data_IF_749131390187
#
_entry.id   IF_749131390187
#
_cell.length_a   1.000
_cell.length_b   1.000
_cell.length_c   1.000
_cell.angle_alpha   90.00
_cell.angle_beta   90.00
_cell.angle_gamma   90.00
#
_symmetry.space_group_name_H-M   'P 1'
#
loop_
_entity.id
_entity.type
_entity.pdbx_description
1 polymer ?
#
# COMPACT_ATOMS: atom_id res chain seq x y z
N UNK A 1 2.32 -21.09 2.78
CA UNK A 1 3.45 -22.42 4.01
C UNK A 1 2.80 -23.08 4.82
N UNK A 2 3.17 -24.52 4.63
CA UNK A 2 2.19 -25.81 4.96
C UNK A 2 3.41 -26.34 5.45
N UNK A 3 2.94 -27.58 6.71
CA UNK A 3 3.91 -28.43 7.43
C UNK A 3 4.50 -29.04 6.72
N UNK A 4 4.35 -29.52 5.64
CA UNK A 4 4.92 -30.18 4.49
C UNK A 4 6.21 -29.11 4.30
N UNK A 5 6.34 -27.99 4.10
CA UNK A 5 7.22 -26.79 3.64
C UNK A 5 8.16 -26.88 4.61
N UNK A 6 7.77 -26.94 6.48
CA UNK A 6 8.83 -26.51 7.55
C UNK A 6 9.58 -28.05 7.34
N UNK A 7 8.97 -29.14 7.09
CA UNK A 7 9.29 -30.77 6.81
C UNK A 7 10.90 -30.25 5.82
N UNK A 8 10.73 -29.93 4.67
CA UNK A 8 11.29 -29.76 3.47
C UNK A 8 12.59 -28.80 4.00
N UNK A 9 12.37 -27.84 4.87
CA UNK A 9 13.04 -26.90 5.49
C UNK A 9 14.20 -27.04 6.39
N UNK A 10 13.76 -28.57 7.57
CA UNK A 10 14.52 -29.29 7.80
C UNK A 10 15.28 -29.86 7.25
N UNK A 11 15.01 -30.57 6.21
CA UNK A 11 16.34 -31.23 5.24
C UNK A 11 16.96 -30.51 4.78
N UNK A 12 17.12 -29.51 4.82
CA UNK A 12 18.59 -28.20 4.58
C UNK A 12 19.56 -28.60 5.34
N UNK A 13 20.56 -28.71 4.71
CA UNK A 13 21.83 -28.50 5.52
C UNK A 13 22.32 -26.99 5.78
N UNK A 14 23.03 -26.29 6.75
CA UNK A 14 23.59 -25.60 6.67
C UNK A 14 22.69 -24.06 7.48
N UNK A 15 23.34 -22.94 6.95
CA UNK A 15 22.85 -21.79 7.28
C UNK A 15 21.63 -21.49 6.34
N UNK A 16 20.34 -21.35 7.08
CA UNK A 16 19.25 -20.73 6.13
C UNK A 16 18.92 -19.60 6.33
N UNK A 17 18.03 -18.95 5.22
CA UNK A 17 17.62 -17.84 5.08
C UNK A 17 16.26 -18.20 4.56
N UNK A 18 15.23 -18.07 5.34
CA UNK A 18 13.80 -17.56 4.82
C UNK A 18 13.16 -16.29 4.62
N UNK A 19 12.61 -15.88 3.52
CA UNK A 19 11.54 -14.88 3.39
C UNK A 19 10.37 -15.04 3.28
N UNK A 20 9.46 -14.60 4.37
CA UNK A 20 7.73 -14.46 4.16
C UNK A 20 7.54 -13.06 3.88
N UNK A 21 6.93 -13.59 2.29
CA UNK A 21 6.59 -12.38 1.48
C UNK A 21 5.11 -12.58 1.13
N UNK A 22 4.68 -13.46 2.15
CA UNK A 22 3.09 -13.53 1.53
C UNK A 22 2.16 -12.23 1.91
N UNK A 23 1.03 -12.34 1.61
CA UNK A 23 0.06 -10.85 1.40
C UNK A 23 -0.30 -11.08 2.60
N UNK A 24 -1.13 -9.58 3.15
CA UNK A 24 -1.96 -9.17 4.21
C UNK A 24 -2.53 -10.67 4.85
N UNK A 25 -3.40 -11.23 4.03
CA UNK A 25 -4.06 -12.66 4.80
C UNK A 25 -3.02 -14.11 5.29
N UNK A 26 -1.12 -13.76 4.83
CA UNK A 26 -0.51 -14.30 4.95
C UNK A 26 -0.47 -14.96 6.37
N UNK A 27 0.38 -16.11 6.85
CA UNK A 27 0.56 -16.22 8.01
C UNK A 27 1.96 -17.31 7.76
N UNK A 28 2.94 -16.91 7.10
CA UNK A 28 4.21 -17.53 7.01
C UNK A 28 4.82 -16.83 7.95
N UNK A 29 5.21 -15.57 8.33
CA UNK A 29 5.79 -14.93 9.37
C UNK A 29 5.79 -15.40 10.52
N UNK A 30 4.39 -15.52 11.07
CA UNK A 30 3.97 -15.86 12.66
C UNK A 30 4.42 -17.75 12.61
N UNK A 31 4.09 -18.22 11.43
CA UNK A 31 4.46 -19.87 11.32
C UNK A 31 5.50 -19.99 11.33
N UNK A 32 6.69 -19.13 11.48
CA UNK A 32 8.06 -19.23 11.43
C UNK A 32 8.41 -18.68 12.51
N UNK A 33 7.74 -18.21 13.29
CA UNK A 33 8.21 -17.77 15.14
C UNK A 33 8.05 -16.17 14.79
N UNK A 34 7.90 -15.60 13.91
CA UNK A 34 7.90 -13.52 13.99
C UNK A 34 6.58 -13.56 14.84
N UNK A 35 6.69 -12.26 15.82
CA UNK A 35 5.76 -12.03 16.51
C UNK A 35 4.72 -11.03 15.50
N UNK A 36 2.98 -11.25 15.58
CA UNK A 36 2.33 -10.60 14.88
C UNK A 36 1.72 -9.66 15.19
N UNK A 37 2.79 -8.81 16.02
CA UNK A 37 2.74 -7.26 16.67
C UNK A 37 2.47 -6.39 15.31
N UNK A 38 2.24 -5.23 15.26
CA UNK A 38 2.45 -4.49 14.10
C UNK A 38 2.09 -2.49 14.94
N UNK A 39 3.11 -1.90 14.63
CA UNK A 39 2.73 -0.63 14.52
C UNK A 39 1.99 0.15 13.73
N UNK A 40 1.19 0.88 14.40
CA UNK A 40 0.32 1.98 13.16
C UNK A 40 0.98 3.54 12.98
N UNK A 41 1.09 3.91 12.24
CA UNK A 41 1.51 5.10 11.84
C UNK A 41 0.75 6.16 10.55
N UNK A 42 0.60 7.06 11.30
CA UNK A 42 -0.62 8.18 10.22
C UNK A 42 0.61 8.47 9.38
N UNK A 43 0.06 8.39 7.83
CA UNK A 43 1.01 8.75 6.68
C UNK A 43 0.35 10.10 6.19
N UNK A 44 -0.15 11.41 7.51
CA UNK A 44 -0.42 12.53 7.42
C UNK A 44 -1.25 12.70 6.08
N UNK A 45 -2.43 11.76 5.18
CA UNK A 45 -2.86 11.72 4.54
C UNK A 45 -4.51 11.90 4.23
N UNK A 46 -5.67 11.77 4.07
CA UNK A 46 -6.71 11.20 3.80
C UNK A 46 -6.90 10.50 2.47
N UNK A 47 -7.95 9.47 2.16
CA UNK A 47 -7.69 8.70 1.16
C UNK A 47 -8.98 8.17 1.24
N UNK A 48 -9.59 7.70 -0.33
CA UNK A 48 -10.40 6.83 -0.21
C UNK A 48 -10.48 5.50 -1.49
N UNK A 49 -10.86 4.54 -1.64
CA UNK A 49 -10.39 3.36 -2.71
C UNK A 49 -11.76 3.29 -3.54
N UNK A 50 -11.96 2.60 -4.52
CA UNK A 50 -12.58 1.61 -5.29
C UNK A 50 -12.06 0.70 -6.07
N UNK A 51 -12.83 -0.24 -5.89
CA UNK A 51 -12.45 -1.31 -6.90
C UNK A 51 -13.45 -1.81 -7.85
N UNK A 52 -13.45 -1.59 -9.22
CA UNK A 52 -14.15 -1.92 -10.33
C UNK A 52 -13.92 -3.54 -11.33
N UNK A 53 -15.49 -4.21 -10.79
CA UNK A 53 -15.02 -5.60 -11.73
C UNK A 53 -15.89 -5.11 -12.86
N UNK A 54 -15.33 -5.76 -13.91
CA UNK A 54 -16.47 -5.28 -15.18
C UNK A 54 -16.15 -7.12 -15.91
N UNK A 55 -17.34 -7.77 -15.49
CA UNK A 55 -17.39 -9.45 -15.92
C UNK A 55 -16.77 -9.46 -17.51
N UNK A 56 -17.57 -8.72 -17.98
CA UNK A 56 -17.54 -8.20 -19.68
C UNK A 56 -16.07 -8.27 -20.53
N UNK A 57 -15.44 -7.83 -19.83
CA UNK A 57 -13.52 -7.53 -20.07
C UNK A 57 -12.76 -8.58 -20.07
N UNK A 58 -12.30 -8.35 -20.79
CA UNK A 58 -11.10 -9.41 -20.99
C UNK A 58 -10.11 -8.96 -19.42
N UNK A 59 -8.65 -9.98 -19.52
CA UNK A 59 -8.06 -9.32 -18.05
C UNK A 59 -6.82 -9.07 -18.53
N UNK A 60 -6.62 -7.68 -19.15
CA UNK A 60 -5.40 -7.27 -19.52
C UNK A 60 -4.58 -6.31 -18.49
N UNK A 61 -3.21 -6.76 -18.50
CA UNK A 61 -2.55 -5.49 -17.46
C UNK A 61 -2.87 -3.55 -18.02
N UNK A 62 -3.68 -2.99 -17.57
CA UNK A 62 -3.91 -1.66 -18.06
C UNK A 62 -2.43 -0.64 -17.62
N UNK A 63 -1.89 0.13 -18.31
CA UNK A 63 -1.08 0.97 -17.81
C UNK A 63 -2.11 1.81 -16.92
N UNK A 64 -1.24 2.01 -15.62
CA UNK A 64 -1.47 3.03 -14.41
C UNK A 64 -1.18 4.30 -15.37
N UNK A 65 -2.69 5.40 -14.45
CA UNK A 65 -2.91 6.95 -14.70
C UNK A 65 -3.20 7.15 -13.66
N UNK A 66 -2.63 8.68 -13.35
CA UNK A 66 -2.67 9.69 -12.30
C UNK A 66 -2.84 11.30 -12.69
N UNK A 67 -3.65 11.53 -11.71
CA UNK A 67 -4.06 12.94 -12.05
C UNK A 67 -3.81 13.45 -10.34
N UNK A 68 -3.20 14.71 -10.59
CA UNK A 68 -3.23 15.37 -9.05
C UNK A 68 -3.89 16.92 -9.70
N UNK A 69 -3.71 17.40 -8.19
CA UNK A 69 -4.48 18.94 -8.24
C UNK A 69 -6.36 19.07 -8.13
N UNK A 70 -6.71 17.55 -8.43
CA UNK A 70 -8.21 17.51 -8.56
C UNK A 70 -8.92 18.10 -7.68
N UNK A 71 -9.78 18.85 -7.81
CA UNK A 71 -10.66 20.05 -7.08
C UNK A 71 -12.78 19.38 -7.64
N UNK A 72 -12.89 19.05 -6.28
CA UNK A 72 -14.47 18.28 -6.38
C UNK A 72 -15.33 19.48 -6.11
N UNK A 73 -16.44 20.12 -7.06
CA UNK A 73 -17.58 21.14 -6.80
C UNK A 73 -18.40 20.21 -6.26
N UNK A 74 -19.02 20.03 -4.84
CA UNK A 74 -19.26 20.07 -4.09
C UNK A 74 -20.59 20.42 -3.63
N UNK A 75 -20.83 21.93 -4.25
CA UNK A 75 -21.55 22.77 -4.13
C UNK A 75 -23.28 22.04 -3.84
N UNK A 76 -23.50 21.36 -5.28
CA UNK A 76 -24.79 20.54 -5.08
C UNK A 76 -25.03 19.53 -4.05
N UNK A 77 -24.10 19.43 -3.05
CA UNK A 77 -24.10 18.53 -1.62
C UNK A 77 -24.04 19.64 -0.24
N UNK A 78 -24.46 20.64 -0.26
CA UNK A 78 -24.61 21.94 0.43
C UNK A 78 -23.38 22.28 1.34
N UNK A 79 -22.17 22.04 0.28
CA UNK A 79 -20.74 22.29 0.46
C UNK A 79 -20.55 23.56 -0.23
N UNK A 80 -21.16 24.82 0.97
CA UNK A 80 -20.75 26.17 0.48
C UNK A 80 -19.05 26.45 -0.04
N UNK A 81 -18.61 26.78 -1.05
CA UNK A 81 -17.19 26.58 -1.25
C UNK A 81 -16.84 28.10 -1.41
N UNK A 82 -17.10 28.94 -0.28
CA UNK A 82 -16.52 29.78 -0.19
C UNK A 82 -15.46 30.02 0.38
N UNK A 83 -13.78 30.73 -0.85
CA UNK A 83 -12.77 30.15 -0.50
C UNK A 83 -12.42 29.19 -0.74
N UNK A 84 -11.77 28.36 -1.77
CA UNK A 84 -11.04 27.33 -1.94
C UNK A 84 -9.43 28.09 -2.63
N UNK A 85 -9.37 28.89 -1.95
CA UNK A 85 -7.64 29.86 -2.11
C UNK A 85 -6.57 28.98 -1.64
N UNK A 86 -5.85 28.36 -2.19
CA UNK A 86 -4.30 27.85 -1.95
C UNK A 86 -4.31 26.71 -0.71
N UNK A 87 -5.07 25.53 -1.10
CA UNK A 87 -5.31 24.36 -1.29
C UNK A 87 -4.89 22.98 -1.84
N UNK A 88 -3.86 22.14 -1.31
CA UNK A 88 -3.82 21.45 -2.11
C UNK A 88 -4.88 20.22 -2.46
N UNK A 89 -4.87 20.27 -4.04
CA UNK A 89 -5.70 19.20 -4.95
C UNK A 89 -5.65 17.69 -4.48
N UNK A 90 -6.98 16.99 -4.82
CA UNK A 90 -6.66 15.41 -4.48
C UNK A 90 -5.47 15.13 -5.70
N UNK A 91 -5.23 13.97 -5.54
CA UNK A 91 -4.64 12.70 -6.19
C UNK A 91 -5.38 11.81 -6.47
N UNK A 92 -5.43 11.16 -7.36
CA UNK A 92 -6.16 10.42 -8.58
C UNK A 92 -5.43 9.41 -9.03
N UNK A 93 -5.98 7.70 -8.84
CA UNK A 93 -4.62 7.27 -9.56
C UNK A 93 -5.51 5.84 -9.67
N UNK A 94 -5.34 5.55 -11.33
CA UNK A 94 -6.11 4.10 -11.43
C UNK A 94 -5.02 3.06 -11.91
N UNK A 95 -5.51 1.96 -11.91
CA UNK A 95 -4.53 1.16 -11.85
C UNK A 95 -5.23 -0.79 -12.01
N UNK A 96 -4.34 -1.68 -12.52
CA UNK A 96 -4.84 -2.89 -12.63
C UNK A 96 -5.19 -3.37 -14.02
N UNK A 97 -6.39 -4.82 -14.14
CA UNK A 97 -6.81 -5.26 -15.44
C UNK A 97 -7.60 -4.16 -15.87
N UNK A 98 -8.05 -4.66 -17.12
CA UNK A 98 -9.15 -4.19 -18.02
C UNK A 98 -10.31 -4.98 -16.87
N UNK A 99 -10.29 -6.16 -16.69
CA UNK A 99 -11.24 -6.62 -15.69
C UNK A 99 -11.73 -6.28 -14.55
N UNK A 100 -10.26 -5.74 -13.76
CA UNK A 100 -10.44 -5.42 -12.20
C UNK A 100 -9.49 -3.95 -12.19
N UNK A 101 -10.27 -2.93 -12.00
CA UNK A 101 -9.83 -1.60 -12.04
C UNK A 101 -9.60 -1.23 -10.57
N UNK A 102 -8.51 -0.45 -10.07
CA UNK A 102 -8.63 -0.17 -8.76
C UNK A 102 -8.43 1.59 -8.74
N UNK A 103 -8.79 1.81 -7.78
CA UNK A 103 -8.79 3.53 -7.75
C UNK A 103 -8.56 4.12 -6.64
N UNK A 104 -7.70 5.04 -6.49
CA UNK A 104 -7.22 5.44 -5.27
C UNK A 104 -7.53 7.17 -5.17
N UNK A 105 -7.80 7.60 -4.50
CA UNK A 105 -8.12 9.02 -4.48
C UNK A 105 -7.51 9.42 -2.98
N UNK A 106 -6.50 10.67 -2.84
CA UNK A 106 -5.51 10.83 -1.51
C UNK A 106 -5.40 12.11 -1.43
N UNK A 107 -5.62 12.82 -0.39
CA UNK A 107 -4.99 14.11 -0.21
C UNK A 107 -4.45 14.43 0.94
N UNK A 108 -3.42 15.13 0.92
CA UNK A 108 -2.53 15.79 2.30
C UNK A 108 -3.40 16.00 3.63
N UNK A 109 -3.32 15.69 4.77
CA UNK A 109 -4.15 15.92 5.48
C UNK A 109 -4.20 17.42 6.01
N UNK A 110 -5.45 17.85 6.10
CA UNK A 110 -5.75 19.48 6.04
C UNK A 110 -7.44 19.14 6.50
N UNK A 111 -7.87 20.49 7.10
CA UNK A 111 -8.96 20.97 7.40
C UNK A 111 -9.82 21.74 6.85
N UNK A 112 -9.92 21.43 5.61
CA UNK A 112 -11.06 22.26 4.85
C UNK A 112 -12.04 21.52 4.49
N UNK A 113 -13.19 22.94 4.59
CA UNK A 113 -14.73 21.90 4.50
C UNK A 113 -14.86 21.19 3.50
N UNK A 114 -14.48 21.13 2.33
CA UNK A 114 -14.73 19.76 1.20
C UNK A 114 -13.93 18.71 1.99
N UNK A 115 -13.00 18.84 2.64
CA UNK A 115 -12.28 17.20 3.02
C UNK A 115 -13.47 16.96 4.57
N UNK A 116 -13.97 17.89 5.13
CA UNK A 116 -14.53 17.85 6.54
C UNK A 116 -15.69 17.33 5.68
N UNK A 117 -16.43 17.36 4.65
CA UNK A 117 -17.88 16.81 4.22
C UNK A 117 -17.57 15.23 3.72
N UNK A 118 -16.26 15.32 2.91
CA UNK A 118 -16.22 13.85 2.71
C UNK A 118 -15.60 12.63 3.75
N UNK A 119 -15.57 13.17 4.73
CA UNK A 119 -15.03 12.14 6.20
C UNK A 119 -16.30 12.41 6.92
N UNK A 120 -17.01 13.39 7.25
CA UNK A 120 -18.40 13.16 8.04
C UNK A 120 -19.07 12.73 7.65
N UNK A 121 -19.29 12.32 6.42
CA UNK A 121 -20.91 11.75 5.79
C UNK A 121 -21.66 12.60 5.34
N UNK A 122 -21.64 12.49 3.44
CA UNK A 122 -22.18 12.67 2.78
C UNK A 122 -23.02 11.99 2.36
N UNK A 123 -23.65 11.76 1.50
CA UNK A 123 -24.34 10.63 1.00
C UNK A 123 -23.45 9.80 0.05
N UNK A 124 -23.95 8.52 0.40
CA UNK A 124 -23.12 7.29 -0.25
C UNK A 124 -22.90 7.10 -1.61
N UNK A 125 -23.55 7.88 -2.39
CA UNK A 125 -23.88 7.79 -3.73
C UNK A 125 -22.34 8.53 -4.20
N UNK A 126 -22.26 9.83 -3.52
CA UNK A 126 -21.55 11.07 -3.53
C UNK A 126 -19.99 10.50 -4.46
N UNK A 127 -19.58 9.58 -3.01
CA UNK A 127 -18.42 8.81 -3.42
C UNK A 127 -18.08 7.81 -4.37
N UNK A 128 -19.32 7.08 -4.95
CA UNK A 128 -19.65 6.30 -5.92
C UNK A 128 -19.15 7.26 -7.26
N UNK A 129 -20.04 8.34 -7.24
CA UNK A 129 -20.32 9.82 -8.41
C UNK A 129 -18.91 10.32 -8.41
N UNK A 130 -18.36 10.44 -7.56
CA UNK A 130 -16.73 11.11 -7.41
C UNK A 130 -15.79 10.05 -8.68
N UNK A 131 -16.18 8.62 -7.88
CA UNK A 131 -15.18 7.93 -8.72
C UNK A 131 -15.43 7.50 -9.75
N UNK A 132 -16.29 7.35 -10.31
CA UNK A 132 -17.21 7.09 -11.73
C UNK A 132 -17.10 8.47 -12.15
N UNK A 133 -16.88 9.33 -11.80
CA UNK A 133 -16.76 10.89 -13.11
C UNK A 133 -15.38 10.89 -12.75
N UNK A 134 -14.52 10.17 -12.20
CA UNK A 134 -12.77 10.38 -12.40
C UNK A 134 -12.56 9.16 -13.15
N UNK A 135 -12.69 7.79 -12.99
CA UNK A 135 -12.76 6.95 -13.89
C UNK A 135 -13.17 7.21 -15.28
N UNK A 136 -14.22 8.20 -15.44
CA UNK A 136 -15.03 8.04 -17.34
C UNK A 136 -14.05 9.49 -17.71
N UNK A 137 -12.89 10.15 -16.81
CA UNK A 137 -12.52 11.31 -17.42
C UNK A 137 -10.72 10.84 -17.47
N UNK A 138 -10.24 9.70 -16.67
CA UNK A 138 -8.80 9.72 -16.88
C UNK A 138 -8.61 7.87 -16.92
N UNK A 139 -9.85 7.30 -17.53
CA UNK A 139 -9.42 5.86 -17.62
C UNK A 139 -8.82 5.89 -19.20
N UNK A 140 -7.88 4.72 -19.68
CA UNK A 140 -7.53 5.10 -21.35
C UNK A 140 -8.39 5.27 -22.24
N UNK A 141 -7.22 5.39 -23.49
CA UNK A 141 -8.15 5.93 -24.92
C UNK A 141 -9.15 4.79 -25.44
N UNK A 142 -8.63 3.49 -25.29
CA UNK A 142 -9.83 1.84 -25.28
C UNK A 142 -10.28 1.73 -24.46
N UNK A 143 -10.25 2.21 -23.11
CA UNK A 143 -11.20 1.56 -22.10
C UNK A 143 -12.93 1.86 -22.17
N UNK A 144 -14.10 1.12 -22.04
CA UNK A 144 -15.42 1.87 -22.38
C UNK A 144 -15.19 2.78 -20.60
N UNK A 145 -16.12 3.57 -21.48
CA UNK A 145 -17.27 4.40 -20.40
C UNK A 145 -17.70 3.94 -19.08
N UNK A 146 -18.19 3.84 -18.37
CA UNK A 146 -18.15 3.44 -17.02
C UNK A 146 -19.69 4.04 -17.04
N UNK A 147 -21.17 3.14 -16.81
CA UNK A 147 -22.33 3.54 -16.89
C UNK A 147 -22.60 3.93 -15.24
N UNK A 148 -23.67 4.57 -14.75
CA UNK A 148 -23.94 4.17 -13.41
C UNK A 148 -24.80 2.96 -12.62
N UNK A 149 -25.25 2.07 -13.99
CA UNK A 149 -25.77 0.78 -13.82
C UNK A 149 -24.92 -0.41 -13.44
N UNK A 150 -23.16 0.28 -13.92
CA UNK A 150 -22.43 -0.90 -13.59
C UNK A 150 -21.78 -0.28 -12.13
N UNK A 151 -21.16 1.12 -12.14
CA UNK A 151 -20.89 1.34 -10.92
C UNK A 151 -21.76 0.89 -9.98
N UNK A 152 -23.04 1.35 -9.94
CA UNK A 152 -24.03 0.62 -8.75
C UNK A 152 -23.80 -0.78 -8.52
N UNK A 153 -23.61 -1.81 -9.02
CA UNK A 153 -23.64 -3.23 -9.02
C UNK A 153 -22.28 -3.82 -8.76
N UNK A 154 -21.37 -3.26 -9.31
CA UNK A 154 -20.04 -3.77 -9.19
C UNK A 154 -19.06 -2.85 -8.83
N UNK A 155 -19.18 -1.54 -8.66
CA UNK A 155 -18.44 -0.66 -7.98
C UNK A 155 -18.12 -1.19 -6.25
N UNK A 156 -17.30 -1.29 -6.38
CA UNK A 156 -17.00 -1.46 -4.31
C UNK A 156 -16.23 -0.29 -4.24
N UNK A 157 -16.41 0.58 -3.34
CA UNK A 157 -16.18 1.87 -2.73
C UNK A 157 -15.76 2.21 -1.06
N UNK A 158 -14.65 2.85 -1.03
CA UNK A 158 -14.97 4.12 0.30
C UNK A 158 -16.08 4.99 0.78
N UNK A 159 -17.50 4.89 1.34
CA UNK A 159 -18.06 5.34 1.96
C UNK A 159 -17.80 7.16 1.91
N UNK A 160 -16.37 7.08 2.64
CA UNK A 160 -16.16 8.39 3.12
C UNK A 160 -14.78 8.68 2.86
N UNK A 161 -13.63 9.87 3.02
CA UNK A 161 -12.49 9.68 3.36
C UNK A 161 -12.37 9.23 4.90
N UNK A 162 -10.52 8.36 4.66
CA UNK A 162 -10.43 7.78 5.79
C UNK A 162 -8.81 8.30 6.14
N UNK A 163 -8.41 8.22 7.36
CA UNK A 163 -7.24 8.24 7.44
C UNK A 163 -6.06 7.26 7.09
N UNK A 164 -4.94 7.91 6.00
CA UNK A 164 -4.35 6.57 5.47
C UNK A 164 -3.24 6.03 6.53
N UNK A 165 -3.07 4.81 7.05
CA UNK A 165 -2.45 4.63 7.99
C UNK A 165 -1.29 3.24 7.17
N UNK A 166 -0.22 3.15 7.40
CA UNK A 166 0.89 2.60 7.19
C UNK A 166 1.32 0.89 8.99
N UNK A 167 0.56 0.14 8.65
CA UNK A 167 0.75 -0.89 9.67
C UNK A 167 2.56 -1.36 9.03
N UNK A 168 3.10 -1.14 10.71
CA UNK A 168 4.80 -2.05 10.24
C UNK A 168 4.81 -3.13 11.55
N UNK A 169 5.34 -4.03 10.97
CA UNK A 169 5.09 -5.48 11.73
C UNK A 169 6.58 -4.67 12.86
N UNK A 170 6.36 -5.02 13.70
CA UNK A 170 7.41 -5.03 14.94
C UNK A 170 9.17 -5.39 14.91
N UNK A 171 8.43 -7.42 14.91
CA UNK A 171 10.16 -7.66 14.49
C UNK A 171 9.78 -8.43 12.95
N UNK A 172 10.74 -7.84 12.50
CA UNK A 172 10.78 -8.21 11.04
C UNK A 172 11.76 -8.84 10.69
N UNK A 173 12.51 -9.43 11.53
CA UNK A 173 13.53 -10.56 11.45
C UNK A 173 13.72 -11.10 12.86
N UNK A 174 14.17 -12.50 12.59
CA UNK A 174 14.56 -13.29 13.93
C UNK A 174 15.54 -14.36 13.59
N UNK A 175 16.73 -14.85 14.43
CA UNK A 175 17.85 -15.71 14.12
C UNK A 175 17.16 -16.97 15.17
N UNK A 176 16.96 -18.21 14.52
CA UNK A 176 16.84 -19.54 15.49
C UNK A 176 17.93 -20.27 15.60
N UNK A 177 18.58 -20.57 16.55
CA UNK A 177 19.97 -20.83 16.89
C UNK A 177 20.01 -22.58 16.85
N UNK A 178 19.36 -23.54 17.21
CA UNK A 178 19.04 -24.88 16.66
C UNK A 178 18.93 -25.10 15.25
N UNK A 179 18.19 -24.42 14.60
CA UNK A 179 18.35 -24.59 13.29
C UNK A 179 19.40 -24.08 12.17
N UNK A 180 19.77 -23.13 12.47
CA UNK A 180 20.85 -22.30 12.42
C UNK A 180 19.92 -21.24 11.47
N UNK A 181 18.84 -20.71 11.13
CA UNK A 181 17.91 -20.35 10.39
C UNK A 181 17.81 -18.61 10.39
N UNK A 182 17.93 -18.23 9.72
CA UNK A 182 17.20 -16.95 9.55
C UNK A 182 15.42 -16.79 9.22
N UNK A 183 15.12 -15.95 9.29
CA UNK A 183 13.17 -15.31 8.91
C UNK A 183 13.43 -13.94 9.11
N UNK A 184 13.02 -13.78 8.26
CA UNK A 184 12.58 -12.14 7.87
C UNK A 184 11.41 -11.99 7.25
N UNK A 185 10.76 -11.08 7.40
CA UNK A 185 9.06 -10.60 7.08
C UNK A 185 9.50 -9.62 6.23
N UNK A 186 9.30 -9.24 4.37
CA UNK A 186 9.46 -8.25 3.41
C UNK A 186 7.78 -8.18 2.55
N UNK A 187 7.22 -7.18 2.14
CA UNK A 187 6.38 -6.85 1.87
C UNK A 187 5.34 -6.56 2.27
N UNK A 188 3.96 -7.52 2.17
CA UNK A 188 2.87 -6.68 2.87
C UNK A 188 3.25 -7.87 4.43
N UNK A 189 3.68 -9.22 4.59
CA UNK A 189 4.38 -9.51 5.42
C UNK A 189 4.88 -8.96 6.46
N UNK A 190 5.31 -7.65 6.35
CA UNK A 190 6.14 -6.21 7.11
C UNK A 190 5.49 -5.39 7.30
N UNK A 191 5.32 -5.10 6.19
CA UNK A 191 3.98 -3.61 6.12
C UNK A 191 3.26 -3.74 4.81
N UNK A 192 1.71 -2.95 5.47
CA UNK A 192 1.02 -2.99 4.90
C UNK A 192 0.36 -1.69 5.02
N UNK A 193 -0.77 -1.61 4.26
CA UNK A 193 -1.51 0.07 3.78
C UNK A 193 -3.27 -0.29 3.81
N UNK A 194 -3.74 0.49 5.03
CA UNK A 194 -5.29 0.14 4.71
C UNK A 194 -5.68 1.13 3.69
N UNK A 195 -4.99 1.11 2.47
CA UNK A 195 -5.31 1.52 1.19
C UNK A 195 -4.65 0.83 0.13
N UNK A 196 -5.01 0.68 -1.22
CA UNK A 196 -4.29 0.14 -2.12
C UNK A 196 -3.21 1.45 -2.31
N UNK A 197 -2.12 1.80 -2.18
CA UNK A 197 -1.40 2.88 -2.79
C UNK A 197 -1.01 2.72 -3.97
N UNK A 198 -1.39 1.46 -4.68
CA UNK A 198 -0.55 1.21 -5.80
C UNK A 198 0.96 1.19 -5.66
N UNK A 199 1.48 1.00 -4.55
CA UNK A 199 3.34 1.04 -4.33
C UNK A 199 3.86 0.28 -3.34
N UNK A 200 2.56 -0.81 -3.27
CA UNK A 200 2.32 -1.72 -2.01
C UNK A 200 4.11 -3.05 -2.63
N UNK A 201 3.90 -2.79 -3.95
CA UNK A 201 4.71 -3.92 -4.35
C UNK A 201 5.96 -2.97 -4.48
N UNK A 202 5.94 -1.49 -4.63
CA UNK A 202 7.30 -0.85 -4.65
C UNK A 202 8.21 -0.71 -3.30
N UNK A 203 7.47 -0.78 -2.18
CA UNK A 203 7.66 -0.90 -0.91
C UNK A 203 8.53 -2.48 -0.31
N UNK A 204 7.37 -3.62 -0.91
CA UNK A 204 7.95 -4.83 -1.09
C UNK A 204 9.43 -4.79 -1.46
N UNK A 205 9.43 -4.32 -3.17
CA UNK A 205 10.45 -4.36 -3.44
C UNK A 205 11.78 -4.01 -2.75
N UNK A 206 11.62 -2.32 -2.64
CA UNK A 206 12.61 -1.51 -1.60
C UNK A 206 13.08 -2.32 -0.37
N UNK A 207 12.09 -3.16 0.25
CA UNK A 207 12.52 -3.60 1.47
C UNK A 207 13.75 -5.22 1.11
N UNK A 208 12.99 -5.98 0.05
CA UNK A 208 14.24 -6.78 -0.23
C UNK A 208 15.59 -6.45 -1.12
N UNK A 209 15.46 -5.13 -1.65
CA UNK A 209 16.57 -4.24 -1.94
C UNK A 209 18.06 -3.79 -1.19
N UNK A 210 17.04 -3.85 -0.12
CA UNK A 210 18.06 -3.60 1.55
C UNK A 210 19.14 -4.89 1.99
N UNK A 211 18.00 -5.98 1.56
CA UNK A 211 18.54 -6.82 2.13
C UNK A 211 20.55 -7.49 1.81
N UNK A 212 20.55 -6.79 0.93
CA UNK A 212 22.34 -7.19 0.16
C UNK A 212 23.34 -7.55 1.22
N UNK A 213 23.35 -5.95 1.88
CA UNK A 213 24.38 -6.25 3.07
C UNK A 213 23.92 -7.15 4.13
N UNK A 214 22.65 -7.27 5.10
CA UNK A 214 22.35 -8.03 5.49
C UNK A 214 23.13 -10.14 5.35
N UNK A 215 22.48 -10.30 4.23
CA UNK A 215 22.91 -11.30 3.26
C UNK A 215 24.15 -11.59 3.63
N UNK A 216 25.20 -10.61 2.86
CA UNK A 216 26.67 -10.49 2.94
C UNK A 216 27.03 -10.54 4.44
N UNK A 217 26.54 -10.06 5.24
CA UNK A 217 26.96 -10.24 7.09
C UNK A 217 26.80 -11.63 7.51
N UNK A 218 25.39 -11.80 7.70
CA UNK A 218 25.15 -13.21 7.91
C UNK A 218 25.68 -14.19 7.33
N UNK A 219 26.08 -14.47 6.52
CA UNK A 219 26.93 -15.20 5.06
C UNK A 219 28.38 -15.73 6.15
N UNK A 220 28.74 -14.86 6.71
CA UNK A 220 30.19 -14.89 7.48
C UNK A 220 30.24 -14.97 8.93
N UNK A 221 28.98 -14.80 9.66
CA UNK A 221 28.65 -14.99 10.83
C UNK A 221 29.44 -15.25 11.39
N UNK A 222 30.45 -15.59 12.79
CA UNK A 222 30.86 -16.77 13.31
C UNK A 222 30.12 -16.93 14.72
N UNK A 223 29.92 -15.65 14.93
CA UNK A 223 29.61 -15.04 16.36
C UNK A 223 28.17 -14.69 16.56
N UNK A 224 27.19 -14.97 17.76
CA UNK A 224 26.52 -14.34 18.12
C UNK A 224 26.37 -12.84 18.18
N UNK A 225 27.52 -12.11 18.22
CA UNK A 225 27.51 -10.56 18.36
C UNK A 225 27.54 -10.34 17.17
N UNK A 226 27.70 -11.03 16.09
CA UNK A 226 27.85 -10.67 14.49
C UNK A 226 26.20 -11.04 13.96
N UNK A 227 25.42 -11.69 14.64
CA UNK A 227 24.05 -12.31 14.24
C UNK A 227 23.76 -10.96 14.91
N UNK A 228 23.63 -10.61 16.00
CA UNK A 228 22.93 -10.01 16.50
C UNK A 228 22.66 -8.57 16.01
N UNK A 229 24.26 -7.75 15.79
CA UNK A 229 24.40 -6.71 14.90
C UNK A 229 24.16 -6.70 13.44
N UNK A 230 23.99 -7.54 12.78
CA UNK A 230 22.75 -7.88 11.37
C UNK A 230 21.65 -7.65 11.35
N UNK A 231 20.90 -8.24 12.30
CA UNK A 231 19.49 -8.26 12.82
C UNK A 231 19.36 -7.02 13.72
N UNK A 232 20.00 -5.91 13.59
CA UNK A 232 19.74 -4.85 14.84
C UNK A 232 19.60 -4.23 13.24
N UNK A 233 20.87 -4.15 12.38
CA UNK A 233 21.33 -3.36 11.29
C UNK A 233 20.10 -3.17 10.15
N UNK A 234 19.34 -5.23 10.34
CA UNK A 234 17.96 -5.18 9.75
C UNK A 234 17.05 -4.23 9.62
N UNK A 235 16.38 -4.43 11.10
CA UNK A 235 15.48 -3.41 11.85
C UNK A 235 15.62 -1.76 11.71
N UNK A 236 16.87 -1.63 11.46
CA UNK A 236 17.14 -0.32 11.20
C UNK A 236 16.55 0.21 9.64
N UNK A 237 17.03 -0.65 8.73
CA UNK A 237 16.48 -0.70 7.51
C UNK A 237 15.28 -0.72 7.05
N UNK A 238 14.49 -0.93 8.08
CA UNK A 238 13.00 -1.52 7.56
C UNK A 238 12.59 -0.31 8.03
N UNK A 239 12.84 0.30 9.54
CA UNK A 239 12.45 1.66 10.04
C UNK A 239 12.66 2.97 8.98
N UNK A 240 13.78 2.81 8.16
CA UNK A 240 14.05 3.63 7.34
C UNK A 240 12.82 4.06 6.13
N UNK A 241 12.77 2.04 5.40
CA UNK A 241 11.97 2.21 4.47
C UNK A 241 10.78 2.67 4.97
N UNK A 242 9.84 2.71 6.30
CA UNK A 242 8.63 3.30 6.70
C UNK A 242 8.81 4.54 6.46
N UNK A 243 9.77 5.29 7.29
CA UNK A 243 9.91 6.70 7.12
C UNK A 243 10.24 7.37 6.32
N UNK A 244 11.02 6.88 5.52
CA UNK A 244 10.96 7.47 3.99
C UNK A 244 9.73 7.23 3.30
N UNK A 245 8.62 6.31 3.43
CA UNK A 245 7.45 6.16 3.10
C UNK A 245 6.43 7.17 3.61
N UNK A 246 6.55 7.43 4.52
CA UNK A 246 5.66 8.35 5.82
C UNK A 246 5.91 9.83 5.12
N UNK A 247 7.37 10.14 4.97
CA UNK A 247 7.71 11.91 4.27
C UNK A 247 7.24 11.97 3.12
N UNK A 248 7.77 10.59 2.40
CA UNK A 248 7.24 11.50 0.77
C UNK A 248 6.87 10.23 -0.30
N UNK A 249 6.51 8.75 0.15
CA UNK A 249 6.24 7.89 -0.30
C UNK A 249 4.52 8.23 -1.02
N UNK A 250 4.22 9.00 -0.21
CA UNK A 250 2.62 9.77 -0.65
C UNK A 250 2.65 10.72 -1.69
N UNK A 251 4.16 11.66 -1.44
CA UNK A 251 4.24 12.90 -1.67
C UNK A 251 5.14 12.83 -2.84
N UNK A 252 5.81 12.02 -3.17
CA UNK A 252 6.89 11.83 -4.40
C UNK A 252 5.95 11.54 -5.41
N UNK A 253 5.37 10.37 -5.66
CA UNK A 253 4.12 10.07 -5.80
C UNK A 253 2.81 10.97 -6.59
N UNK A 254 2.71 12.47 -5.86
CA UNK A 254 1.59 13.29 -5.54
C UNK A 254 2.58 14.60 -6.68
N UNK A 255 3.59 13.91 -6.74
CA UNK A 255 4.27 15.10 -7.83
C UNK A 255 5.89 15.21 -8.25
N UNK A 256 5.35 13.52 -8.93
CA UNK A 256 6.67 13.41 -10.02
C UNK A 256 6.76 14.73 -10.88
N UNK A 257 7.45 15.21 -11.01
CA UNK A 257 7.77 17.06 -12.03
C UNK A 257 7.02 16.45 -13.12
N UNK A 258 6.22 17.35 -13.72
CA UNK A 258 5.88 17.80 -14.54
C UNK A 258 7.17 18.28 -15.21
N UNK A 259 8.10 17.19 -16.36
CA UNK A 259 9.18 17.85 -16.94
C UNK A 259 8.78 18.60 -17.96
N UNK A 260 9.18 19.57 -17.82
CA UNK A 260 9.29 20.80 -19.01
C UNK A 260 9.76 20.23 -19.81
#
# INVERSE_FOLDING_TARGET
FTRDSLRDLELIEGRKLVLACDGSSGQAARLLGLSDEFAQHSCRAYGAVAALDRPDECQVPMPERQMHNLHFDLTAYGSETAEVDGFQGFSFKVFGTSRHRFMSLSIPKCESPQVKSLRTVLDRSMMRNIFLKCFNTYKAEGEPRLSDSIAVTHMKFSPRLFEVKLSQRLETSAYFQDSNMFVLAEGEAARCYNIHTGMDVNVGIKGLMSLSNFISVVCVADSEHAILKALMQKNKDADRICRDFIKSGLVEYRMLKVCK
#
